data_IF_585689394904
#
_entry.id   IF_585689394904
#
_cell.length_a   1.000
_cell.length_b   1.000
_cell.length_c   1.000
_cell.angle_alpha   90.00
_cell.angle_beta   90.00
_cell.angle_gamma   90.00
#
_symmetry.space_group_name_H-M   'P 1'
#
loop_
_entity.id
_entity.type
_entity.pdbx_description
1 polymer ?
#
# COMPACT_ATOMS: atom_id res chain seq x y z
N UNK A 1 63.05 -33.82 -45.51
CA UNK A 1 64.28 -33.75 -46.24
C UNK A 1 64.70 -31.90 -46.10
N UNK A 2 65.70 -31.97 -44.75
CA UNK A 2 66.92 -32.02 -44.77
C UNK A 2 67.49 -31.15 -45.89
N UNK A 3 67.49 -29.94 -45.39
CA UNK A 3 69.66 -29.43 -44.96
C UNK A 3 69.73 -27.69 -45.04
N UNK A 4 70.75 -27.05 -45.18
CA UNK A 4 71.16 -26.95 -43.63
C UNK A 4 71.74 -25.73 -43.32
N UNK A 5 71.87 -25.10 -42.24
CA UNK A 5 72.32 -23.72 -41.87
C UNK A 5 74.29 -23.86 -42.38
N UNK A 6 74.78 -22.73 -43.08
CA UNK A 6 76.24 -22.96 -42.92
C UNK A 6 76.66 -21.82 -41.48
N UNK A 7 77.28 -22.24 -40.95
CA UNK A 7 78.13 -21.23 -39.64
C UNK A 7 79.45 -21.03 -40.10
N UNK A 8 79.92 -19.55 -39.41
CA UNK A 8 81.32 -19.30 -38.97
C UNK A 8 82.19 -18.92 -40.13
N UNK A 9 82.32 -17.65 -40.66
CA UNK A 9 83.58 -17.00 -40.51
C UNK A 9 83.94 -15.93 -39.50
N UNK A 10 84.33 -16.03 -38.08
CA UNK A 10 85.56 -15.63 -37.78
C UNK A 10 86.53 -14.80 -38.59
N UNK A 11 85.97 -13.13 -37.97
CA UNK A 11 86.50 -12.04 -37.93
C UNK A 11 87.36 -12.37 -36.77
N UNK A 12 88.67 -12.45 -37.58
CA UNK A 12 90.23 -11.30 -36.56
C UNK A 12 90.12 -10.26 -36.46
N UNK A 13 90.60 -9.73 -35.39
CA UNK A 13 90.77 -7.69 -35.24
C UNK A 13 91.68 -7.26 -35.91
N UNK A 14 91.01 -6.63 -36.72
CA UNK A 14 92.12 -5.37 -37.64
C UNK A 14 92.56 -4.69 -36.44
N UNK A 15 94.01 -4.64 -36.17
CA UNK A 15 94.64 -3.90 -35.90
C UNK A 15 95.52 -2.64 -37.01
N UNK A 16 95.06 -1.59 -36.50
CA UNK A 16 96.04 -0.70 -37.19
C UNK A 16 97.11 0.32 -36.95
N UNK A 17 97.98 0.00 -37.78
CA UNK A 17 99.41 -0.07 -37.51
C UNK A 17 99.69 1.54 -36.92
N UNK A 18 100.22 1.85 -36.26
CA UNK A 18 101.38 3.23 -35.93
C UNK A 18 100.09 4.59 -35.76
N UNK A 19 100.54 4.53 -34.33
CA UNK A 19 99.61 6.48 -33.57
C UNK A 19 100.98 7.01 -33.50
N UNK A 20 101.00 8.31 -34.09
CA UNK A 20 102.32 9.19 -34.31
C UNK A 20 102.24 10.09 -32.51
N UNK A 21 102.80 9.66 -32.06
CA UNK A 21 103.13 10.41 -31.06
C UNK A 21 103.53 11.92 -30.98
N UNK A 22 102.45 12.71 -30.94
CA UNK A 22 102.60 13.93 -31.07
C UNK A 22 103.13 14.63 -29.56
N UNK A 23 104.78 14.89 -29.38
CA UNK A 23 104.91 15.98 -28.22
C UNK A 23 104.24 16.91 -27.96
N UNK A 24 102.90 17.17 -26.87
CA UNK A 24 102.99 18.44 -26.59
C UNK A 24 103.13 19.14 -25.09
N UNK A 25 103.79 20.27 -25.18
CA UNK A 25 104.80 20.49 -23.82
C UNK A 25 103.34 20.76 -22.58
N UNK A 26 103.96 20.58 -21.64
CA UNK A 26 103.43 19.62 -20.58
C UNK A 26 102.27 20.71 -20.14
N UNK A 27 102.41 22.20 -20.51
CA UNK A 27 101.07 23.11 -20.02
C UNK A 27 99.76 23.23 -20.96
N UNK A 28 99.67 22.25 -22.04
CA UNK A 28 98.75 22.14 -22.78
C UNK A 28 97.59 20.70 -22.43
N UNK A 29 98.69 19.94 -21.81
CA UNK A 29 97.56 19.04 -21.51
C UNK A 29 96.51 19.13 -20.33
N UNK A 30 96.81 20.22 -19.41
CA UNK A 30 96.18 20.65 -18.30
C UNK A 30 94.92 21.09 -18.81
N UNK A 31 95.21 22.48 -19.68
CA UNK A 31 94.18 23.13 -20.11
C UNK A 31 92.95 22.05 -21.19
N UNK A 32 93.52 21.00 -21.40
CA UNK A 32 92.48 20.13 -22.83
C UNK A 32 91.86 19.41 -21.61
N UNK A 33 92.32 18.74 -20.60
CA UNK A 33 91.86 18.38 -19.47
C UNK A 33 90.80 18.51 -18.94
N UNK A 34 90.73 20.16 -18.44
CA UNK A 34 89.39 21.14 -18.27
C UNK A 34 88.86 21.26 -19.16
N UNK A 35 88.92 21.34 -20.02
CA UNK A 35 87.33 21.47 -21.40
C UNK A 35 87.03 20.35 -21.71
N UNK A 36 87.66 18.95 -21.31
CA UNK A 36 87.04 18.04 -21.81
C UNK A 36 85.82 17.83 -20.03
N UNK A 37 86.83 18.14 -18.91
CA UNK A 37 86.29 17.98 -17.99
C UNK A 37 84.33 18.25 -18.04
N UNK A 38 85.06 19.85 -19.00
CA UNK A 38 83.79 20.60 -18.32
C UNK A 38 82.73 20.47 -19.13
N UNK A 39 82.89 19.82 -20.56
CA UNK A 39 82.41 18.98 -22.18
C UNK A 39 81.46 18.36 -21.16
N UNK A 40 82.04 17.09 -20.38
CA UNK A 40 81.15 15.51 -19.77
C UNK A 40 80.48 16.21 -18.85
N UNK A 41 80.64 17.30 -18.02
CA UNK A 41 79.58 17.89 -16.98
C UNK A 41 78.79 18.38 -17.90
N UNK A 42 78.67 19.00 -18.68
CA UNK A 42 77.51 20.04 -19.63
C UNK A 42 77.04 18.66 -20.49
N UNK A 43 77.82 17.97 -21.14
CA UNK A 43 77.07 16.49 -21.70
C UNK A 43 76.05 15.89 -20.73
N UNK A 44 77.02 15.58 -19.31
CA UNK A 44 75.66 14.85 -18.37
C UNK A 44 74.70 15.77 -17.82
N UNK A 45 74.63 16.90 -17.98
CA UNK A 45 73.42 17.92 -17.56
C UNK A 45 72.51 17.80 -18.84
N UNK A 46 72.90 17.50 -19.73
CA UNK A 46 72.42 17.74 -21.06
C UNK A 46 71.61 16.35 -21.31
N UNK A 47 72.55 15.38 -21.11
CA UNK A 47 71.92 14.00 -20.91
C UNK A 47 70.28 13.53 -19.85
N UNK A 48 70.81 13.98 -18.62
CA UNK A 48 69.77 13.95 -17.29
C UNK A 48 68.84 14.79 -17.70
N UNK A 49 69.02 16.19 -18.22
CA UNK A 49 67.84 17.01 -18.65
C UNK A 49 66.75 16.30 -19.53
N UNK A 50 67.33 15.59 -21.06
CA UNK A 50 66.54 15.13 -21.65
C UNK A 50 65.93 13.40 -21.17
N UNK A 51 66.43 12.74 -20.40
CA UNK A 51 66.11 11.77 -19.28
C UNK A 51 64.64 11.97 -18.54
N UNK A 52 64.99 13.48 -17.89
CA UNK A 52 63.93 14.03 -16.79
C UNK A 52 62.86 14.61 -17.44
N UNK A 53 63.40 15.17 -19.08
CA UNK A 53 61.99 15.48 -20.36
C UNK A 53 60.97 14.42 -20.63
N UNK A 54 62.09 13.33 -21.10
CA UNK A 54 61.24 11.78 -21.61
C UNK A 54 60.47 11.12 -20.65
N UNK A 55 60.81 11.62 -19.11
CA UNK A 55 60.19 10.49 -17.82
C UNK A 55 58.71 11.34 -17.92
N UNK A 56 58.80 12.79 -17.78
CA UNK A 56 58.15 13.70 -17.52
C UNK A 56 57.18 13.57 -19.30
N UNK A 57 57.13 13.11 -20.30
CA UNK A 57 56.31 13.06 -21.51
C UNK A 57 55.39 12.29 -21.31
N UNK A 58 56.74 10.74 -20.76
CA UNK A 58 55.99 9.72 -20.77
C UNK A 58 54.69 9.70 -19.16
N UNK A 59 55.43 10.36 -18.20
CA UNK A 59 53.86 10.66 -16.88
C UNK A 59 52.69 11.27 -17.83
N UNK A 60 52.95 12.36 -18.42
CA UNK A 60 52.17 13.02 -19.21
C UNK A 60 51.10 11.79 -19.92
N UNK A 61 51.41 11.59 -20.69
CA UNK A 61 51.16 10.67 -21.76
C UNK A 61 49.48 9.23 -20.89
N UNK A 62 50.47 9.11 -19.98
CA UNK A 62 50.15 7.61 -18.70
C UNK A 62 48.51 8.65 -18.59
N UNK A 63 49.18 9.74 -17.88
CA UNK A 63 47.60 10.80 -17.09
C UNK A 63 47.00 10.49 -18.26
N UNK A 64 47.29 10.81 -19.28
CA UNK A 64 46.36 11.72 -20.62
C UNK A 64 45.04 10.34 -20.81
N UNK A 65 46.03 9.00 -21.25
CA UNK A 65 45.25 7.80 -21.36
C UNK A 65 44.81 7.59 -19.98
N UNK A 66 45.08 7.60 -18.85
CA UNK A 66 44.39 7.19 -17.63
C UNK A 66 42.71 7.79 -17.73
N UNK A 67 43.08 8.94 -18.40
CA UNK A 67 41.86 9.88 -18.57
C UNK A 67 41.07 9.69 -19.57
N UNK A 68 41.20 9.20 -20.48
CA UNK A 68 40.32 9.28 -21.93
C UNK A 68 39.83 7.82 -21.41
N UNK A 69 40.74 7.04 -20.62
CA UNK A 69 39.75 5.49 -20.16
C UNK A 69 38.91 5.48 -19.75
N UNK A 70 38.79 6.35 -18.38
CA UNK A 70 37.79 6.44 -17.25
C UNK A 70 36.27 7.24 -18.04
N UNK A 71 37.04 8.48 -19.02
CA UNK A 71 35.86 8.99 -19.58
C UNK A 71 35.06 8.04 -20.93
N UNK A 72 35.72 7.13 -21.33
CA UNK A 72 34.97 6.13 -22.41
C UNK A 72 34.39 4.90 -21.66
N UNK A 73 34.46 4.85 -20.28
CA UNK A 73 33.75 3.41 -19.43
C UNK A 73 32.72 4.31 -19.10
N UNK A 74 32.23 5.94 -19.00
CA UNK A 74 31.53 6.45 -18.47
C UNK A 74 29.95 6.02 -19.14
N UNK A 75 29.15 5.56 -18.59
CA UNK A 75 27.18 5.39 -19.38
C UNK A 75 27.29 7.27 -19.44
N UNK A 76 27.12 7.98 -18.35
CA UNK A 76 26.74 9.04 -18.09
C UNK A 76 27.09 9.80 -19.86
N UNK A 77 26.37 11.04 -20.70
CA UNK A 77 26.92 11.43 -21.34
C UNK A 77 27.72 12.33 -20.75
N UNK A 78 28.82 13.35 -21.43
CA UNK A 78 30.01 14.29 -20.64
C UNK A 78 30.08 15.44 -21.79
N UNK A 79 30.11 16.44 -21.59
CA UNK A 79 30.29 17.81 -22.72
C UNK A 79 31.03 18.52 -21.75
N UNK A 80 32.08 18.64 -22.28
CA UNK A 80 32.66 19.92 -22.40
C UNK A 80 32.99 21.21 -22.99
N UNK A 81 32.55 22.41 -22.37
CA UNK A 81 32.77 23.18 -23.40
C UNK A 81 33.29 24.92 -23.04
N UNK A 82 33.38 25.35 -23.48
CA UNK A 82 33.98 26.63 -22.99
C UNK A 82 33.60 27.54 -22.86
N UNK A 83 34.05 28.85 -22.51
CA UNK A 83 33.40 30.15 -22.14
C UNK A 83 31.77 30.74 -22.42
N UNK A 84 32.38 30.43 -23.78
CA UNK A 84 30.95 31.05 -25.32
C UNK A 84 29.87 29.88 -25.19
N UNK A 85 30.01 28.69 -24.18
CA UNK A 85 29.19 27.51 -24.76
C UNK A 85 29.45 26.78 -26.11
N UNK A 86 30.32 26.76 -26.27
CA UNK A 86 30.85 25.84 -27.50
C UNK A 86 31.33 24.66 -26.99
N UNK A 87 31.21 23.63 -27.79
CA UNK A 87 31.72 22.01 -27.55
C UNK A 87 33.05 22.17 -27.65
N UNK A 88 33.90 21.75 -26.93
CA UNK A 88 35.67 21.70 -26.91
C UNK A 88 35.88 19.63 -26.92
N UNK A 89 34.89 19.13 -26.18
CA UNK A 89 34.97 17.90 -25.50
C UNK A 89 34.13 17.06 -25.84
N UNK A 90 33.93 15.85 -25.87
CA UNK A 90 32.92 15.40 -25.89
C UNK A 90 33.10 13.37 -25.19
N UNK A 91 32.37 12.80 -24.68
CA UNK A 91 32.75 11.34 -24.38
C UNK A 91 32.03 10.41 -25.53
N UNK A 92 32.70 9.33 -25.71
CA UNK A 92 32.26 8.38 -26.37
C UNK A 92 30.55 7.84 -26.27
N UNK A 93 29.91 7.96 -24.66
CA UNK A 93 28.72 7.67 -24.41
C UNK A 93 27.66 9.07 -25.30
N UNK A 94 28.27 10.38 -25.37
CA UNK A 94 27.45 10.62 -26.18
C UNK A 94 27.69 10.71 -27.64
N UNK A 95 28.52 10.54 -28.53
CA UNK A 95 28.72 9.99 -29.68
C UNK A 95 27.58 9.12 -29.80
N UNK A 96 27.74 8.05 -29.13
CA UNK A 96 26.78 6.75 -29.19
C UNK A 96 25.22 7.55 -29.28
N UNK A 97 24.63 8.36 -27.81
CA UNK A 97 23.84 8.98 -27.77
C UNK A 97 22.86 9.88 -28.96
N UNK A 98 23.69 10.20 -29.17
CA UNK A 98 23.70 11.58 -30.38
C UNK A 98 23.49 10.47 -31.75
N UNK A 99 24.35 9.76 -32.08
CA UNK A 99 24.23 9.69 -33.20
C UNK A 99 25.66 10.13 -34.24
N UNK A 100 26.12 11.33 -33.50
CA UNK A 100 26.77 12.22 -34.68
C UNK A 100 28.40 12.07 -34.09
N UNK A 101 29.36 12.28 -35.39
CA UNK A 101 30.57 11.95 -34.92
C UNK A 101 31.15 13.11 -33.92
N UNK A 102 31.90 12.97 -32.89
CA UNK A 102 32.47 13.77 -32.08
C UNK A 102 33.04 15.10 -33.11
N UNK A 103 33.55 15.28 -34.11
CA UNK A 103 34.04 15.75 -34.95
C UNK A 103 32.73 16.93 -35.67
N UNK A 104 31.79 16.83 -35.81
CA UNK A 104 30.85 17.22 -36.25
C UNK A 104 30.28 17.94 -34.91
N UNK A 105 30.24 17.57 -33.46
CA UNK A 105 29.80 18.05 -32.10
C UNK A 105 31.07 19.47 -31.90
N UNK A 106 31.80 19.11 -31.90
CA UNK A 106 33.39 19.88 -31.37
C UNK A 106 32.57 21.69 -32.44
N UNK A 107 32.87 22.32 -31.81
CA UNK A 107 32.86 24.02 -32.44
C UNK A 107 31.21 24.17 -32.26
N UNK A 108 30.53 23.68 -31.81
CA UNK A 108 28.97 23.84 -32.31
C UNK A 108 28.60 24.43 -30.83
N UNK A 109 27.54 25.11 -30.95
CA UNK A 109 27.05 25.33 -29.82
C UNK A 109 25.99 24.37 -28.66
N UNK A 110 26.51 24.40 -27.17
CA UNK A 110 25.58 23.44 -26.74
C UNK A 110 24.17 23.52 -26.56
N UNK A 111 23.31 24.47 -26.82
CA UNK A 111 22.30 24.43 -27.35
C UNK A 111 21.52 23.72 -28.29
N UNK A 112 22.50 23.72 -29.11
CA UNK A 112 21.96 23.28 -30.77
C UNK A 112 21.68 22.07 -30.33
N UNK A 113 22.03 20.82 -29.50
CA UNK A 113 22.44 19.78 -29.11
C UNK A 113 20.54 19.57 -28.74
N UNK A 114 20.21 20.48 -28.05
CA UNK A 114 18.52 20.15 -27.76
C UNK A 114 17.57 20.55 -28.34
N UNK A 115 16.66 19.69 -28.45
CA UNK A 115 15.25 20.16 -28.68
C UNK A 115 14.16 21.58 -27.89
N UNK A 116 14.72 21.50 -26.78
CA UNK A 116 13.93 22.13 -25.66
C UNK A 116 14.77 23.39 -25.63
N UNK A 117 14.60 24.53 -26.89
CA UNK A 117 15.40 25.35 -26.75
C UNK A 117 14.43 26.99 -26.10
N UNK A 118 14.11 26.69 -24.98
CA UNK A 118 13.40 27.28 -24.25
C UNK A 118 14.16 28.43 -23.64
N UNK A 119 13.46 29.75 -23.85
CA UNK A 119 14.17 31.06 -23.01
C UNK A 119 14.61 30.66 -21.96
N UNK A 120 13.66 29.79 -20.72
CA UNK A 120 13.91 29.51 -19.69
C UNK A 120 15.14 28.78 -19.33
N UNK A 121 15.68 27.60 -20.52
CA UNK A 121 16.76 26.81 -20.26
C UNK A 121 17.55 27.14 -21.15
N UNK A 122 17.85 28.23 -22.15
CA UNK A 122 18.54 29.23 -22.79
C UNK A 122 19.50 30.12 -21.45
N UNK A 123 18.63 30.99 -20.72
CA UNK A 123 19.03 31.63 -19.14
C UNK A 123 19.88 30.75 -18.43
N UNK A 124 19.35 29.08 -18.31
CA UNK A 124 20.05 28.35 -17.18
C UNK A 124 21.64 28.67 -17.49
N UNK A 125 21.44 27.99 -19.07
CA UNK A 125 22.73 27.67 -19.50
C UNK A 125 24.05 29.25 -19.41
N UNK A 126 23.20 30.08 -19.59
CA UNK A 126 23.94 31.49 -19.53
C UNK A 126 24.31 31.93 -17.90
N UNK A 127 23.30 32.00 -16.78
CA UNK A 127 24.03 31.59 -15.51
C UNK A 127 25.01 31.18 -15.48
N UNK A 128 25.27 29.65 -15.31
CA UNK A 128 25.78 28.61 -15.65
C UNK A 128 27.54 28.97 -16.30
N UNK A 129 27.41 29.83 -18.03
CA UNK A 129 28.05 30.51 -18.47
C UNK A 129 28.93 31.32 -17.22
N UNK A 130 28.22 32.29 -16.96
CA UNK A 130 28.63 33.41 -16.10
C UNK A 130 29.60 32.89 -14.53
N UNK A 131 29.57 31.84 -14.44
CA UNK A 131 30.13 31.12 -13.20
C UNK A 131 28.86 31.49 -11.94
N UNK A 132 27.53 32.09 -12.23
CA UNK A 132 26.89 32.37 -10.95
C UNK A 132 26.70 31.33 -10.50
N UNK A 133 26.27 29.94 -11.12
CA UNK A 133 25.02 29.15 -10.67
C UNK A 133 25.48 27.70 -11.70
N UNK A 134 25.70 26.60 -10.59
CA UNK A 134 25.17 25.40 -11.26
C UNK A 134 24.03 25.36 -11.79
N UNK A 135 23.50 24.15 -12.86
CA UNK A 135 22.36 23.72 -12.95
C UNK A 135 22.27 22.27 -12.17
N UNK A 136 21.13 21.99 -11.51
CA UNK A 136 20.99 20.64 -11.40
C UNK A 136 19.93 20.10 -11.78
N UNK A 137 19.70 18.81 -11.96
CA UNK A 137 18.43 18.19 -12.25
C UNK A 137 17.35 18.64 -13.09
N UNK A 138 18.29 19.16 -14.47
CA UNK A 138 17.93 19.68 -15.94
C UNK A 138 16.77 18.60 -16.58
N UNK A 139 15.86 18.55 -16.74
CA UNK A 139 15.49 17.56 -17.59
C UNK A 139 15.50 18.33 -19.20
N UNK A 140 15.90 17.46 -20.19
CA UNK A 140 15.87 18.03 -21.61
C UNK A 140 15.83 17.04 -22.72
N UNK A 141 15.54 16.83 -23.84
CA UNK A 141 15.36 16.14 -24.66
C UNK A 141 17.00 16.78 -25.60
N UNK A 142 17.28 15.62 -25.69
CA UNK A 142 18.61 15.58 -26.43
C UNK A 142 18.38 15.01 -28.27
N UNK A 143 18.74 15.61 -29.11
CA UNK A 143 18.68 15.47 -30.65
C UNK A 143 19.48 14.41 -31.14
N UNK A 144 18.88 13.25 -31.68
CA UNK A 144 19.61 12.23 -32.61
C UNK A 144 19.69 12.06 -34.16
N UNK A 145 20.87 11.79 -34.58
CA UNK A 145 20.77 11.90 -36.37
C UNK A 145 19.61 10.76 -36.62
N UNK A 146 18.58 10.84 -36.91
CA UNK A 146 17.64 10.29 -37.68
C UNK A 146 16.03 10.94 -36.96
N UNK A 147 16.51 12.18 -36.57
CA UNK A 147 14.93 13.04 -35.80
C UNK A 147 14.30 12.59 -34.88
N UNK A 148 14.82 11.82 -33.90
CA UNK A 148 14.38 11.30 -32.72
C UNK A 148 15.20 12.37 -31.34
N UNK A 149 14.27 11.93 -30.53
CA UNK A 149 14.55 12.80 -29.25
C UNK A 149 14.96 11.63 -28.04
N UNK A 150 16.04 11.64 -27.15
CA UNK A 150 16.10 11.07 -25.87
C UNK A 150 15.90 11.83 -24.61
N UNK A 151 15.48 11.71 -23.58
CA UNK A 151 15.45 12.41 -22.32
C UNK A 151 16.63 12.47 -21.56
N UNK A 152 17.39 13.18 -21.57
CA UNK A 152 18.53 13.11 -19.95
C UNK A 152 18.10 14.22 -18.85
N UNK A 153 18.48 13.53 -17.88
CA UNK A 153 18.79 14.69 -16.33
C UNK A 153 19.89 15.23 -16.64
N UNK A 154 19.78 16.39 -16.93
CA UNK A 154 21.50 16.85 -17.00
C UNK A 154 22.23 17.73 -15.63
N UNK A 155 23.15 17.89 -15.30
CA UNK A 155 23.58 18.38 -14.19
C UNK A 155 24.92 19.41 -15.24
N UNK A 156 25.03 21.01 -14.71
CA UNK A 156 26.44 21.54 -15.85
C UNK A 156 27.20 22.11 -14.36
N UNK A 157 28.05 22.43 -14.27
CA UNK A 157 28.70 22.85 -13.49
C UNK A 157 29.81 23.75 -14.19
N UNK A 158 30.26 25.29 -13.93
CA UNK A 158 31.39 25.87 -14.70
C UNK A 158 32.90 25.36 -14.22
N UNK A 159 33.96 25.36 -15.14
CA UNK A 159 34.82 25.28 -14.81
C UNK A 159 36.32 26.41 -14.99
N UNK A 160 36.99 26.17 -14.08
CA UNK A 160 37.61 27.61 -13.85
C UNK A 160 39.27 26.83 -14.13
N UNK A 161 40.30 28.03 -14.73
CA UNK A 161 41.55 27.63 -14.41
C UNK A 161 41.92 27.42 -12.92
N UNK A 162 43.40 27.59 -13.20
CA UNK A 162 44.50 27.46 -11.85
C UNK A 162 44.64 28.80 -11.24
N UNK A 163 43.98 30.11 -11.78
CA UNK A 163 43.77 31.21 -11.21
C UNK A 163 42.37 31.61 -10.82
N UNK A 164 41.40 30.77 -11.16
CA UNK A 164 40.36 31.24 -10.44
C UNK A 164 39.77 31.69 -12.20
N UNK A 165 40.05 31.79 -13.10
CA UNK A 165 38.98 31.96 -13.86
C UNK A 165 38.12 31.30 -14.89
N UNK A 166 36.75 31.69 -15.03
CA UNK A 166 35.84 30.83 -15.76
C UNK A 166 36.66 30.65 -16.98
N UNK A 167 36.66 29.14 -17.54
CA UNK A 167 37.56 29.10 -18.97
C UNK A 167 35.67 28.11 -19.42
N UNK A 168 34.87 27.51 -18.91
CA UNK A 168 33.88 27.38 -19.53
C UNK A 168 33.03 26.44 -18.28
N UNK A 169 32.17 25.26 -19.45
CA UNK A 169 31.44 24.35 -18.30
C UNK A 169 31.92 23.06 -18.40
N UNK A 170 31.31 22.52 -17.30
CA UNK A 170 31.24 20.83 -17.80
C UNK A 170 29.92 19.92 -17.12
N UNK A 171 28.87 19.68 -18.78
CA UNK A 171 27.64 19.19 -18.52
C UNK A 171 28.20 17.70 -18.36
N UNK A 172 27.17 17.00 -17.41
CA UNK A 172 26.75 15.45 -17.37
C UNK A 172 25.65 15.42 -17.35
N UNK A 173 25.19 14.02 -18.20
CA UNK A 173 23.72 13.97 -18.32
C UNK A 173 23.49 12.32 -18.30
N UNK A 174 22.69 11.81 -17.26
CA UNK A 174 21.69 10.67 -16.86
C UNK A 174 20.75 10.18 -18.28
N UNK A 175 20.51 9.26 -19.23
CA UNK A 175 19.42 9.11 -19.98
C UNK A 175 18.33 8.44 -19.10
N UNK A 176 17.42 9.26 -19.13
CA UNK A 176 16.31 8.79 -18.02
C UNK A 176 14.99 8.13 -18.71
N UNK A 177 15.08 7.24 -20.52
CA UNK A 177 13.84 7.26 -21.35
C UNK A 177 13.49 5.60 -20.66
N UNK A 178 14.67 4.61 -20.75
CA UNK A 178 14.28 3.32 -19.66
C UNK A 178 13.63 3.35 -18.42
N UNK A 179 14.32 4.25 -17.35
CA UNK A 179 13.58 4.48 -16.28
C UNK A 179 12.13 4.99 -16.12
N UNK A 180 11.48 6.13 -17.05
CA UNK A 180 10.48 5.77 -17.07
C UNK A 180 9.42 5.16 -17.71
N UNK A 181 9.82 4.39 -18.81
CA UNK A 181 9.28 3.31 -19.12
C UNK A 181 9.19 2.40 -18.39
N UNK A 182 9.95 2.14 -17.71
CA UNK A 182 9.21 0.96 -16.49
C UNK A 182 8.63 1.65 -15.58
N UNK A 183 8.52 2.80 -15.24
CA UNK A 183 7.67 3.29 -14.20
C UNK A 183 6.07 3.23 -14.23
N UNK A 184 6.02 3.66 -16.19
CA UNK A 184 5.11 3.94 -16.45
C UNK A 184 4.69 2.27 -17.04
N UNK A 185 5.05 1.37 -16.92
CA UNK A 185 4.76 -0.23 -16.80
C UNK A 185 4.62 -0.42 -15.62
N UNK A 186 5.24 -0.27 -14.96
CA UNK A 186 4.62 -0.92 -12.99
C UNK A 186 3.50 0.11 -13.00
N UNK A 187 3.61 1.27 -13.02
CA UNK A 187 1.84 2.11 -12.68
C UNK A 187 0.55 1.29 -13.24
N UNK A 188 0.81 0.71 -14.67
CA UNK A 188 -0.35 -0.09 -15.16
C UNK A 188 -0.52 -0.98 -14.49
N UNK A 189 0.65 -1.90 -14.13
CA UNK A 189 0.23 -3.54 -13.67
C UNK A 189 -0.04 -3.19 -12.65
N UNK A 190 0.08 -1.70 -11.61
CA UNK A 190 -0.41 -2.05 -10.26
C UNK A 190 -2.17 -1.44 -10.66
N UNK A 191 -2.14 -0.80 -11.59
CA UNK A 191 -3.81 -0.31 -11.48
C UNK A 191 -4.56 -1.21 -12.07
N UNK A 192 -4.11 -2.60 -12.99
CA UNK A 192 -4.81 -3.51 -12.96
C UNK A 192 -4.49 -4.27 -12.08
N UNK A 193 -3.92 -4.61 -11.13
CA UNK A 193 -3.95 -5.87 -10.36
C UNK A 193 -4.86 -5.34 -9.24
N UNK A 194 -5.19 -3.74 -9.07
CA UNK A 194 -5.96 -3.45 -8.06
C UNK A 194 -7.82 -3.31 -8.56
N UNK A 195 -7.72 -3.32 -10.07
CA UNK A 195 -8.89 -3.51 -10.42
C UNK A 195 -9.22 -5.03 -10.18
N UNK A 196 -8.31 -5.83 -10.80
CA UNK A 196 -8.83 -7.27 -10.27
C UNK A 196 -9.06 -7.59 -9.34
N UNK A 197 -8.54 -7.18 -8.07
CA UNK A 197 -8.42 -7.56 -6.84
C UNK A 197 -10.12 -6.97 -6.34
N UNK A 198 -10.25 -5.67 -6.33
CA UNK A 198 -11.89 -5.20 -6.53
C UNK A 198 -12.93 -6.24 -7.28
N UNK A 199 -12.46 -6.70 -7.96
CA UNK A 199 -13.27 -7.34 -8.51
C UNK A 199 -13.51 -9.35 -8.18
N UNK A 200 -12.14 -9.27 -7.77
CA UNK A 200 -12.32 -10.74 -6.87
C UNK A 200 -13.33 -10.98 -5.47
N UNK A 201 -12.71 -9.65 -4.65
CA UNK A 201 -13.64 -9.10 -3.38
C UNK A 201 -14.94 -9.36 -4.05
N UNK A 202 -15.85 -8.47 -4.47
CA UNK A 202 -16.88 -8.56 -5.57
C UNK A 202 -17.46 -9.97 -5.69
N UNK A 203 -16.87 -10.76 -6.64
CA UNK A 203 -17.21 -11.96 -6.88
C UNK A 203 -17.06 -13.03 -5.74
N UNK A 204 -16.62 -12.59 -4.76
CA UNK A 204 -16.38 -13.96 -3.53
C UNK A 204 -17.67 -13.54 -2.65
N UNK A 205 -17.82 -12.21 -2.54
CA UNK A 205 -18.75 -11.57 -2.01
C UNK A 205 -19.93 -11.98 -2.23
N UNK A 206 -20.10 -12.36 -4.04
CA UNK A 206 -21.74 -12.61 -4.54
C UNK A 206 -21.45 -14.16 -4.49
N UNK A 207 -20.76 -14.82 -4.67
CA UNK A 207 -20.87 -16.49 -4.26
C UNK A 207 -21.10 -16.31 -2.66
N UNK A 208 -20.18 -16.09 -1.92
CA UNK A 208 -20.82 -16.37 -0.61
C UNK A 208 -22.64 -15.87 -0.52
N UNK A 209 -23.07 -14.86 -0.78
CA UNK A 209 -24.22 -14.41 -1.01
C UNK A 209 -25.29 -15.53 -1.62
N UNK A 210 -24.72 -16.51 -3.00
CA UNK A 210 -25.26 -16.77 -3.83
C UNK A 210 -25.62 -18.45 -2.88
N UNK A 211 -24.85 -18.33 -2.27
CA UNK A 211 -25.10 -19.59 -0.91
C UNK A 211 -26.08 -19.48 -0.03
N UNK A 212 -25.97 -18.14 0.85
CA UNK A 212 -27.14 -18.26 1.65
C UNK A 212 -28.50 -17.43 1.17
N UNK A 213 -28.62 -17.16 0.03
CA UNK A 213 -29.86 -16.97 -0.62
C UNK A 213 -30.86 -17.81 -0.80
N UNK A 214 -30.55 -19.54 -0.48
CA UNK A 214 -31.25 -20.55 -0.93
C UNK A 214 -31.59 -20.67 1.36
N UNK A 215 -30.57 -20.12 1.92
CA UNK A 215 -31.10 -20.59 3.35
C UNK A 215 -32.23 -19.19 3.13
N UNK A 216 -31.58 -17.99 3.23
CA UNK A 216 -32.27 -16.92 3.35
C UNK A 216 -33.73 -16.74 3.17
N UNK A 217 -33.95 -17.51 1.47
CA UNK A 217 -35.78 -17.59 0.98
C UNK A 217 -36.11 -18.62 2.02
N UNK A 218 -35.27 -19.94 2.64
CA UNK A 218 -36.20 -20.73 3.45
C UNK A 218 -36.49 -19.67 4.74
N UNK A 219 -35.93 -19.20 5.13
CA UNK A 219 -35.94 -18.50 6.64
C UNK A 219 -36.95 -17.43 6.85
N UNK A 220 -36.72 -16.59 5.42
CA UNK A 220 -38.18 -15.62 4.74
C UNK A 220 -39.43 -16.57 4.54
N UNK A 221 -39.81 -17.07 3.75
CA UNK A 221 -40.80 -17.92 3.95
C UNK A 221 -41.80 -18.33 4.54
N UNK A 222 -40.92 -18.96 5.53
CA UNK A 222 -41.94 -19.70 6.78
C UNK A 222 -42.18 -18.75 8.11
N UNK A 223 -41.89 -17.60 8.58
CA UNK A 223 -42.97 -16.28 8.76
C UNK A 223 -43.43 -15.48 8.10
N UNK A 224 -43.50 -15.67 6.79
CA UNK A 224 -44.66 -14.91 5.61
C UNK A 224 -46.17 -15.98 5.68
N UNK A 225 -45.35 -17.25 5.70
CA UNK A 225 -46.35 -17.83 5.28
C UNK A 225 -47.16 -18.20 6.51
N UNK A 226 -46.92 -17.83 7.94
CA UNK A 226 -47.82 -17.82 9.15
C UNK A 226 -48.65 -16.62 9.15
N UNK A 227 -47.96 -15.31 8.67
CA UNK A 227 -48.56 -13.82 8.78
C UNK A 227 -49.50 -14.30 7.59
N UNK A 228 -49.60 -14.52 6.57
CA UNK A 228 -50.82 -15.00 5.42
C UNK A 228 -51.94 -16.10 6.18
N UNK A 229 -51.31 -16.91 6.74
CA UNK A 229 -52.43 -18.21 7.27
C UNK A 229 -53.05 -17.57 8.08
N UNK A 230 -52.75 -16.87 9.35
CA UNK A 230 -53.02 -16.13 9.85
C UNK A 230 -54.19 -14.70 9.60
N UNK A 231 -53.63 -14.06 9.04
CA UNK A 231 -54.93 -12.86 8.19
C UNK A 231 -55.80 -13.80 7.19
N UNK A 232 -55.63 -14.71 6.64
CA UNK A 232 -56.72 -15.53 6.06
C UNK A 232 -57.76 -16.30 7.05
N UNK A 233 -57.26 -16.91 8.36
CA UNK A 233 -58.00 -17.21 9.69
C UNK A 233 -58.82 -15.87 10.08
N UNK A 234 -58.31 -14.88 10.08
CA UNK A 234 -58.27 -13.38 10.66
C UNK A 234 -59.75 -13.31 9.77
N UNK A 235 -59.71 -12.70 8.54
CA UNK A 235 -60.81 -12.97 7.57
C UNK A 235 -61.54 -13.69 7.68
N UNK A 236 -61.43 -15.04 7.58
CA UNK A 236 -63.04 -15.53 7.92
C UNK A 236 -63.55 -15.53 9.05
N UNK A 237 -62.69 -15.01 10.20
CA UNK A 237 -63.70 -15.42 11.16
C UNK A 237 -64.36 -13.53 11.26
N UNK A 238 -63.31 -12.90 10.67
CA UNK A 238 -64.27 -11.26 10.59
C UNK A 238 -65.71 -11.23 10.16
N UNK A 239 -65.63 -12.56 9.26
CA UNK A 239 -67.43 -12.43 8.20
C UNK A 239 -68.10 -13.48 9.24
N UNK A 240 -68.02 -14.44 10.01
CA UNK A 240 -68.71 -14.98 10.94
C UNK A 240 -69.13 -14.21 12.40
N UNK A 241 -68.20 -13.13 12.84
CA UNK A 241 -68.44 -12.15 13.76
C UNK A 241 -69.25 -11.06 13.41
N UNK A 242 -68.91 -10.82 11.89
CA UNK A 242 -69.75 -9.23 11.22
C UNK A 242 -71.26 -9.66 11.56
N UNK A 243 -71.57 -10.99 10.71
CA UNK A 243 -72.94 -12.25 10.70
C UNK A 243 -73.57 -12.42 11.76
N UNK A 244 -72.62 -12.35 12.71
CA UNK A 244 -73.39 -12.56 14.07
C UNK A 244 -74.04 -11.32 14.49
N UNK A 245 -73.06 -10.17 14.87
CA UNK A 245 -73.37 -9.35 15.08
C UNK A 245 -74.50 -8.70 14.32
N UNK A 246 -74.74 -8.64 12.99
CA UNK A 246 -75.70 -8.06 12.31
C UNK A 246 -77.01 -8.94 12.62
N UNK A 247 -76.94 -10.37 13.08
CA UNK A 247 -77.93 -10.90 13.44
C UNK A 247 -78.82 -10.19 14.61
N UNK A 248 -77.69 -9.95 16.15
CA UNK A 248 -78.00 -9.60 16.59
C UNK A 248 -79.16 -8.25 17.24
N UNK A 249 -78.41 -7.18 15.80
CA UNK A 249 -78.97 -5.87 15.85
C UNK A 249 -80.62 -6.08 15.68
N UNK A 250 -81.20 -7.16 15.27
CA UNK A 250 -82.38 -7.83 15.02
C UNK A 250 -83.61 -7.93 15.94
N UNK A 251 -84.39 -7.75 16.06
CA UNK A 251 -85.23 -8.21 17.24
C UNK A 251 -85.63 -9.53 17.44
N UNK A 252 -84.95 -10.13 17.17
CA UNK A 252 -84.81 -12.03 16.89
C UNK A 252 -84.69 -12.50 18.20
N UNK A 253 -85.42 -13.73 18.38
CA UNK A 253 -85.57 -14.53 19.16
C UNK A 253 -84.41 -15.37 19.36
N UNK A 254 -84.14 -15.00 21.41
CA UNK A 254 -83.45 -15.57 21.71
C UNK A 254 -82.34 -16.74 21.28
N UNK A 255 -83.20 -17.90 21.00
CA UNK A 255 -83.04 -19.00 20.88
C UNK A 255 -82.07 -19.60 19.33
N UNK A 256 -82.77 -18.36 18.28
CA UNK A 256 -82.63 -18.44 17.06
C UNK A 256 -80.78 -17.86 16.83
N UNK A 257 -81.28 -17.11 17.85
CA UNK A 257 -79.71 -16.40 18.02
C UNK A 257 -78.26 -17.68 18.63
N UNK A 258 -78.68 -17.69 19.59
CA UNK A 258 -78.04 -18.78 20.39
C UNK A 258 -77.55 -20.40 19.30
N UNK A 259 -78.27 -20.95 18.81
CA UNK A 259 -78.46 -21.52 17.53
C UNK A 259 -77.48 -21.37 16.43
N UNK A 260 -77.00 -19.63 16.18
CA UNK A 260 -76.30 -18.85 15.30
C UNK A 260 -75.65 -18.55 15.80
N UNK A 261 -74.98 -18.62 16.92
CA UNK A 261 -73.66 -18.19 17.85
C UNK A 261 -72.77 -19.88 17.66
N UNK A 262 -73.44 -20.78 17.97
CA UNK A 262 -72.51 -21.83 17.93
C UNK A 262 -72.85 -22.66 16.60
N UNK A 263 -73.65 -22.35 15.49
CA UNK A 263 -73.36 -22.72 14.43
C UNK A 263 -72.13 -22.23 13.93
N UNK A 264 -71.81 -20.72 13.97
CA UNK A 264 -70.42 -19.90 13.45
C UNK A 264 -69.37 -20.18 14.19
N UNK A 265 -69.40 -20.43 15.21
CA UNK A 265 -68.54 -21.02 16.28
C UNK A 265 -67.86 -19.76 17.10
N UNK A 266 -68.51 -18.78 17.26
CA UNK A 266 -68.53 -17.59 17.65
C UNK A 266 -67.42 -17.77 19.07
N UNK A 267 -67.83 -18.65 20.10
CA UNK A 267 -66.70 -18.67 21.16
C UNK A 267 -65.47 -19.17 20.84
N UNK A 268 -65.08 -20.03 20.18
CA UNK A 268 -63.60 -20.76 19.70
C UNK A 268 -63.32 -19.66 18.65
N UNK A 269 -63.95 -19.13 18.33
CA UNK A 269 -63.18 -17.83 17.15
C UNK A 269 -62.34 -16.61 17.94
N UNK A 270 -63.58 -16.08 19.02
CA UNK A 270 -63.27 -14.93 20.33
C UNK A 270 -62.06 -15.96 21.09
N UNK A 271 -61.88 -16.83 21.27
CA UNK A 271 -60.36 -17.54 21.92
C UNK A 271 -59.64 -17.58 20.85
N UNK A 272 -59.53 -17.65 19.66
CA UNK A 272 -58.45 -17.98 18.97
C UNK A 272 -58.00 -16.26 18.15
N UNK A 273 -58.57 -15.61 18.66
CA UNK A 273 -58.28 -14.22 17.85
C UNK A 273 -57.05 -13.99 18.70
N UNK A 274 -56.76 -13.72 19.83
CA UNK A 274 -55.22 -12.99 20.47
C UNK A 274 -54.43 -13.85 19.77
N UNK A 275 -54.49 -15.23 20.36
CA UNK A 275 -53.20 -15.94 19.58
C UNK A 275 -52.51 -15.96 18.18
N UNK A 276 -53.64 -15.72 17.20
CA UNK A 276 -53.60 -15.59 15.59
C UNK A 276 -53.12 -13.81 15.47
N UNK A 277 -52.95 -12.54 16.02
CA UNK A 277 -53.06 -11.51 16.06
C UNK A 277 -51.34 -11.21 16.88
N UNK A 278 -51.16 -12.14 17.93
CA UNK A 278 -49.82 -12.67 18.58
C UNK A 278 -49.02 -13.11 17.67
N UNK A 279 -49.61 -13.78 16.78
CA UNK A 279 -48.25 -15.31 16.15
C UNK A 279 -47.85 -14.14 14.93
N UNK A 280 -49.16 -13.37 14.14
CA UNK A 280 -48.82 -12.84 13.03
C UNK A 280 -47.75 -11.51 13.70
N UNK A 281 -48.18 -10.92 14.22
CA UNK A 281 -47.04 -9.73 15.01
C UNK A 281 -45.98 -10.36 14.98
N UNK A 282 -45.69 -11.60 15.76
CA UNK A 282 -44.27 -12.03 16.34
C UNK A 282 -43.76 -12.35 14.47
N UNK A 283 -44.28 -13.18 13.36
CA UNK A 283 -44.03 -13.81 12.22
C UNK A 283 -43.46 -12.06 11.60
N UNK A 284 -43.91 -11.15 11.68
CA UNK A 284 -43.88 -9.86 10.73
C UNK A 284 -42.56 -9.18 11.33
N UNK A 285 -42.46 -8.92 12.47
CA UNK A 285 -41.43 -8.83 13.50
C UNK A 285 -39.74 -9.32 12.80
N UNK A 286 -40.54 -10.78 12.78
CA UNK A 286 -38.99 -11.91 12.56
C UNK A 286 -38.71 -11.74 10.80
N UNK A 287 -39.85 -11.05 9.70
CA UNK A 287 -39.17 -10.59 8.41
C UNK A 287 -38.63 -9.76 8.94
N UNK A 288 -38.99 -8.63 9.67
CA UNK A 288 -38.25 -7.33 9.79
C UNK A 288 -37.06 -7.45 10.17
N UNK A 289 -36.30 -8.52 10.98
CA UNK A 289 -35.41 -8.50 12.02
C UNK A 289 -34.53 -9.22 10.57
N UNK A 290 -34.50 -10.23 9.70
CA UNK A 290 -33.91 -11.03 9.28
C UNK A 290 -33.57 -10.13 7.74
N UNK A 291 -34.54 -9.09 7.24
CA UNK A 291 -34.26 -8.07 5.84
C UNK A 291 -33.11 -7.29 6.51
N UNK A 292 -33.54 -6.89 8.26
CA UNK A 292 -32.25 -5.53 8.67
C UNK A 292 -31.04 -6.26 8.97
N UNK A 293 -30.63 -7.99 9.27
CA UNK A 293 -29.79 -7.96 9.03
C UNK A 293 -28.63 -8.68 7.64
N UNK A 294 -29.88 -8.67 6.85
CA UNK A 294 -29.55 -8.78 5.24
C UNK A 294 -29.05 -7.22 4.49
N UNK A 295 -29.50 -6.34 5.05
CA UNK A 295 -29.19 -5.12 4.72
C UNK A 295 -28.23 -4.68 5.29
N UNK A 296 -27.65 -4.79 6.74
CA UNK A 296 -26.47 -4.80 7.61
C UNK A 296 -25.50 -5.22 6.80
N UNK A 297 -25.71 -6.57 6.63
CA UNK A 297 -24.63 -7.10 5.41
C UNK A 297 -24.11 -7.05 4.02
N UNK A 298 -25.42 -6.25 3.62
CA UNK A 298 -24.96 -5.68 2.63
C UNK A 298 -24.74 -4.48 1.83
N UNK A 299 -25.05 -3.47 3.32
CA UNK A 299 -24.83 -2.21 3.41
C UNK A 299 -24.01 -2.08 3.82
N UNK A 300 -22.93 -2.33 3.63
CA UNK A 300 -20.86 -1.72 3.85
C UNK A 300 -20.43 -0.71 3.57
N UNK A 301 -21.06 0.56 3.67
CA UNK A 301 -20.71 2.15 3.70
C UNK A 301 -19.57 1.40 4.32
N UNK A 302 -18.28 2.25 3.45
CA UNK A 302 -17.03 2.39 3.76
C UNK A 302 -17.09 3.23 4.75
N UNK A 303 -17.64 3.41 6.29
CA UNK A 303 -17.36 4.37 7.33
C UNK A 303 -15.85 4.74 7.50
N UNK A 304 -15.20 5.38 7.24
CA UNK A 304 -14.09 6.00 7.66
C UNK A 304 -14.02 6.52 8.85
N UNK A 305 -12.26 5.65 9.54
CA UNK A 305 -12.11 6.00 10.65
C UNK A 305 -12.14 7.37 11.05
N UNK A 306 -12.69 7.57 12.33
CA UNK A 306 -12.66 8.53 12.96
C UNK A 306 -12.14 8.33 14.52
N UNK A 307 -12.17 9.38 15.34
CA UNK A 307 -11.08 9.61 16.48
C UNK A 307 -12.39 9.95 17.26
N UNK A 308 -12.72 8.81 18.37
CA UNK A 308 -14.16 9.14 18.72
C UNK A 308 -14.28 8.39 20.85
N UNK A 309 -14.75 8.55 21.68
CA UNK A 309 -14.57 8.30 22.96
C UNK A 309 -15.57 6.65 22.77
N UNK A 310 -15.19 5.78 22.96
CA UNK A 310 -15.34 4.54 22.90
C UNK A 310 -16.40 3.92 24.57
N UNK A 311 -16.48 4.49 25.37
CA UNK A 311 -16.59 4.38 26.53
C UNK A 311 -18.54 4.99 26.07
N UNK A 312 -18.71 6.21 25.26
CA UNK A 312 -19.65 6.70 24.84
C UNK A 312 -20.19 5.47 24.22
N UNK A 313 -19.92 5.08 23.35
CA UNK A 313 -20.10 4.11 22.15
C UNK A 313 -20.69 2.95 22.82
N UNK A 314 -20.20 2.12 23.95
CA UNK A 314 -20.23 1.30 24.59
C UNK A 314 -22.03 1.30 25.47
N UNK A 315 -21.80 2.72 25.81
CA UNK A 315 -22.98 3.20 26.84
C UNK A 315 -24.05 3.34 26.14
N UNK A 316 -24.04 4.11 24.81
CA UNK A 316 -25.21 4.07 24.37
C UNK A 316 -25.36 2.79 23.57
N UNK A 317 -24.48 1.58 22.99
CA UNK A 317 -25.52 0.60 22.96
C UNK A 317 -25.94 0.02 23.82
N UNK A 318 -26.00 0.00 25.05
CA UNK A 318 -26.53 -0.89 26.02
C UNK A 318 -27.17 -0.19 26.40
N UNK A 319 -27.74 1.27 26.37
CA UNK A 319 -28.85 1.75 26.85
C UNK A 319 -29.61 1.55 25.54
N UNK A 320 -29.08 1.39 24.45
CA UNK A 320 -30.24 1.09 23.36
C UNK A 320 -31.07 -0.15 23.62
N UNK A 321 -30.03 -1.43 23.72
CA UNK A 321 -30.89 -2.78 23.97
C UNK A 321 -31.79 -2.75 25.25
N UNK A 322 -30.60 -2.34 26.12
CA UNK A 322 -32.15 -2.01 27.71
C UNK A 322 -33.76 -1.12 27.53
N UNK A 323 -33.67 -0.53 26.64
CA UNK A 323 -34.61 0.53 26.72
C UNK A 323 -35.82 -1.06 25.53
N UNK A 324 -35.48 -1.32 24.90
CA UNK A 324 -36.16 -2.67 24.04
C UNK A 324 -36.63 -4.08 24.68
N UNK A 325 -35.69 -4.21 25.80
CA UNK A 325 -36.18 -5.50 26.79
C UNK A 325 -37.00 -5.65 27.78
N UNK A 326 -38.12 -6.06 28.09
CA UNK A 326 -38.91 -6.47 28.98
C UNK A 326 -38.34 -6.69 30.31
N UNK A 327 -37.38 -7.69 30.77
CA UNK A 327 -36.34 -7.97 31.38
C UNK A 327 -35.01 -7.28 31.29
N UNK A 328 -34.79 -6.02 32.62
CA UNK A 328 -32.96 -5.92 32.42
C UNK A 328 -32.27 -6.21 33.04
N UNK A 329 -31.54 -6.88 33.30
CA UNK A 329 -30.21 -7.22 33.53
C UNK A 329 -29.89 -6.26 34.39
N UNK A 330 -29.10 -6.53 35.52
CA UNK A 330 -27.92 -5.82 35.96
C UNK A 330 -27.09 -5.64 35.39
N UNK A 331 -26.64 -4.10 34.91
CA UNK A 331 -25.24 -3.82 33.99
C UNK A 331 -24.02 -3.43 34.95
N UNK A 332 -22.98 -3.96 35.42
CA UNK A 332 -21.71 -3.80 35.59
C UNK A 332 -21.28 -3.09 34.76
N UNK A 333 -20.37 -1.66 35.01
CA UNK A 333 -19.26 -1.26 34.08
C UNK A 333 -18.02 -1.03 34.78
N UNK A 334 -16.96 -1.81 33.83
CA UNK A 334 -15.69 -1.42 34.73
C UNK A 334 -14.94 -0.85 33.76
N UNK A 335 -14.78 0.38 33.57
CA UNK A 335 -14.12 0.81 32.14
C UNK A 335 -13.82 2.52 32.77
N UNK A 336 -12.77 3.12 32.58
CA UNK A 336 -12.55 4.77 32.32
C UNK A 336 -13.57 5.64 32.68
N UNK A 337 -13.53 6.71 32.76
CA UNK A 337 -14.59 7.86 32.37
C UNK A 337 -14.45 7.93 30.87
N UNK A 338 -13.17 8.01 30.05
CA UNK A 338 -13.00 8.13 28.58
C UNK A 338 -12.15 7.71 28.45
N UNK A 339 -11.93 7.73 27.16
CA UNK A 339 -10.95 6.14 25.84
C UNK A 339 -10.83 6.49 24.46
N UNK A 340 -9.75 7.27 24.25
CA UNK A 340 -10.53 7.73 22.65
C UNK A 340 -9.77 6.52 21.94
N UNK A 341 -10.37 6.32 20.66
CA UNK A 341 -10.15 5.10 19.87
C UNK A 341 -10.02 5.82 18.96
N UNK A 342 -8.88 5.35 17.63
CA UNK A 342 -9.49 6.20 15.86
C UNK A 342 -9.83 4.57 15.24
N UNK A 343 -11.01 4.46 14.97
CA UNK A 343 -11.69 3.07 14.16
C UNK A 343 -12.89 3.55 13.93
N UNK A 344 -13.59 2.51 13.23
CA UNK A 344 -15.06 2.67 12.72
C UNK A 344 -16.15 3.12 13.52
N UNK A 345 -16.59 3.75 13.90
CA UNK A 345 -17.26 3.79 15.00
C UNK A 345 -18.56 3.47 14.96
N UNK A 346 -19.43 3.17 13.77
CA UNK A 346 -20.92 2.12 13.62
C UNK A 346 -20.50 0.69 13.58
N UNK A 347 -19.59 0.41 13.32
CA UNK A 347 -18.80 -0.64 12.97
C UNK A 347 -18.68 -1.50 14.88
N UNK A 348 -18.14 -0.44 15.51
CA UNK A 348 -17.99 -1.46 16.94
C UNK A 348 -19.46 -1.10 17.81
N UNK A 349 -19.85 0.20 17.81
CA UNK A 349 -21.23 0.74 18.38
C UNK A 349 -22.32 -1.03 17.75
N UNK A 350 -22.25 -1.44 16.53
CA UNK A 350 -22.84 -2.94 15.83
C UNK A 350 -22.27 -3.88 16.62
N UNK A 351 -21.18 -3.93 16.76
CA UNK A 351 -21.05 -5.37 17.64
C UNK A 351 -21.09 -5.33 18.68
N UNK A 352 -21.03 -4.20 19.58
CA UNK A 352 -21.36 -3.61 20.77
C UNK A 352 -22.71 -3.75 20.93
N UNK A 353 -23.40 -3.37 20.57
CA UNK A 353 -25.66 -4.02 20.43
C UNK A 353 -25.69 -5.72 20.21
N UNK A 354 -24.67 -6.47 19.35
CA UNK A 354 -24.75 -7.43 18.93
C UNK A 354 -24.80 -8.41 20.03
N UNK A 355 -23.41 -8.47 20.92
CA UNK A 355 -22.98 -8.85 22.08
C UNK A 355 -23.90 -8.71 23.65
N UNK A 356 -23.94 -7.22 23.38
CA UNK A 356 -25.13 -6.93 24.73
C UNK A 356 -26.47 -7.76 24.59
N UNK A 357 -27.04 -7.59 23.40
CA UNK A 357 -27.95 -8.32 22.74
C UNK A 357 -28.19 -9.90 23.12
N UNK A 358 -27.64 -10.52 22.86
CA UNK A 358 -27.13 -11.71 22.81
C UNK A 358 -26.83 -12.76 24.45
N UNK A 359 -26.35 -11.45 25.18
CA UNK A 359 -25.73 -11.19 26.68
C UNK A 359 -27.18 -11.24 27.16
N UNK A 360 -28.34 -10.03 26.62
CA UNK A 360 -29.71 -10.08 27.52
C UNK A 360 -30.51 -11.59 26.88
N UNK A 361 -30.63 -12.15 25.79
CA UNK A 361 -31.46 -13.13 25.25
C UNK A 361 -31.26 -14.17 25.86
N UNK A 362 -30.03 -14.75 26.99
CA UNK A 362 -29.77 -15.68 27.34
C UNK A 362 -29.81 -15.39 28.67
N UNK A 363 -30.44 -14.34 29.31
CA UNK A 363 -30.76 -14.48 30.60
C UNK A 363 -32.41 -14.42 31.09
N UNK A 364 -33.28 -14.26 30.16
CA UNK A 364 -34.52 -14.67 30.08
C UNK A 364 -34.96 -15.20 30.85
N UNK A 365 -35.93 -15.43 32.33
CA UNK A 365 -36.40 -16.08 32.92
C UNK A 365 -35.07 -16.40 34.26
N UNK A 366 -34.35 -15.83 34.04
CA UNK A 366 -33.15 -15.56 35.41
C UNK A 366 -33.37 -15.07 36.47
N UNK A 367 -33.35 -15.29 37.89
CA UNK A 367 -33.82 -14.72 38.97
C UNK A 367 -32.88 -13.48 39.30
N UNK A 368 -31.25 -13.39 38.75
CA UNK A 368 -30.34 -12.60 39.01
C UNK A 368 -29.60 -12.37 37.77
N UNK A 369 -30.18 -11.82 36.49
CA UNK A 369 -29.76 -11.56 35.22
C UNK A 369 -28.54 -10.28 35.54
N UNK A 370 -27.46 -10.08 34.68
CA UNK A 370 -25.80 -10.12 34.84
C UNK A 370 -25.37 -9.37 34.03
N UNK A 371 -25.12 -8.46 33.81
CA UNK A 371 -24.07 -8.12 32.01
C UNK A 371 -23.08 -7.71 32.93
N UNK A 372 -21.64 -7.58 32.99
CA UNK A 372 -20.28 -7.04 32.97
C UNK A 372 -19.94 -6.64 31.78
N UNK A 373 -19.38 -5.30 31.78
CA UNK A 373 -18.71 -4.77 30.31
C UNK A 373 -17.64 -4.22 30.81
N UNK A 374 -16.35 -4.50 30.67
CA UNK A 374 -15.32 -3.81 31.10
C UNK A 374 -14.88 -3.08 29.33
N UNK A 375 -14.00 -2.47 29.91
CA UNK A 375 -12.85 -1.72 28.60
C UNK A 375 -12.09 -1.08 29.18
N UNK A 376 -10.49 -1.43 28.53
CA UNK A 376 -9.29 -1.71 28.72
C UNK A 376 -8.18 -1.12 27.92
N UNK A 377 -7.38 -0.23 27.76
CA UNK A 377 -6.22 -0.48 27.30
C UNK A 377 -5.19 -1.08 27.51
N UNK A 378 -4.82 -2.30 26.61
CA UNK A 378 -4.09 -3.29 26.70
C UNK A 378 -3.26 -3.57 25.76
N UNK A 379 -1.47 -3.14 25.88
CA UNK A 379 -0.63 -2.92 24.32
C UNK A 379 -0.73 -2.73 23.20
N UNK A 380 -1.55 -1.35 23.25
CA UNK A 380 -1.33 -0.64 22.39
C UNK A 380 -3.32 -1.05 21.54
N UNK A 381 -3.81 -2.10 22.53
CA UNK A 381 -4.85 -2.21 21.77
C UNK A 381 -6.56 -1.52 22.72
N UNK A 382 -7.10 -1.57 22.24
CA UNK A 382 -8.66 -1.27 23.29
C UNK A 382 -9.47 -3.20 23.44
N UNK A 383 -9.31 -3.20 24.25
CA UNK A 383 -10.61 -4.33 24.97
C UNK A 383 -10.97 -4.44 25.65
N UNK A 384 -12.01 -5.08 24.51
CA UNK A 384 -13.86 -4.94 25.41
C UNK A 384 -14.23 -6.27 26.03
N UNK A 385 -14.48 -6.81 27.24
CA UNK A 385 -15.11 -7.61 27.20
C UNK A 385 -16.66 -7.33 27.82
N UNK A 386 -17.64 -8.64 27.44
CA UNK A 386 -18.67 -8.74 27.45
C UNK A 386 -19.06 -9.98 28.26
N UNK A 387 -19.36 -9.64 29.46
CA UNK A 387 -19.86 -11.34 30.00
C UNK A 387 -21.30 -11.32 30.45
N UNK A 388 -22.08 -12.10 30.63
CA UNK A 388 -23.49 -12.87 31.27
C UNK A 388 -22.76 -13.59 32.08
N UNK A 389 -23.50 -13.58 32.92
CA UNK A 389 -23.88 -15.04 34.16
C UNK A 389 -24.28 -15.95 33.40
N UNK A 390 -24.56 -16.01 32.19
CA UNK A 390 -25.60 -17.07 31.51
C UNK A 390 -25.38 -18.56 31.67
N UNK A 391 -26.00 -19.71 31.16
CA UNK A 391 -25.63 -20.71 30.82
C UNK A 391 -24.21 -21.14 30.29
N UNK A 392 -23.32 -20.09 29.55
CA UNK A 392 -22.22 -20.17 29.29
C UNK A 392 -22.21 -21.44 27.60
N UNK A 393 -20.72 -21.35 27.03
CA UNK A 393 -20.89 -21.81 25.86
C UNK A 393 -20.19 -23.23 26.26
N UNK A 394 -20.75 -24.38 25.31
CA UNK A 394 -19.89 -25.21 25.34
C UNK A 394 -18.90 -25.62 24.78
N UNK A 395 -17.63 -25.97 25.50
CA UNK A 395 -16.30 -26.11 24.50
C UNK A 395 -15.84 -26.72 23.17
N UNK A 396 -16.95 -27.82 23.03
CA UNK A 396 -17.06 -28.26 21.89
C UNK A 396 -17.82 -27.38 20.56
N UNK A 397 -18.52 -26.08 21.08
CA UNK A 397 -19.53 -25.35 20.08
C UNK A 397 -18.15 -23.70 19.81
N UNK A 398 -17.06 -24.05 20.95
CA UNK A 398 -16.37 -22.55 20.42
C UNK A 398 -15.88 -22.29 19.24
N UNK A 399 -15.43 -22.82 18.39
CA UNK A 399 -15.12 -22.75 16.83
C UNK A 399 -16.00 -22.36 15.88
N UNK A 400 -17.54 -22.87 16.37
CA UNK A 400 -18.77 -22.99 15.18
C UNK A 400 -19.37 -21.88 15.46
N UNK A 401 -19.10 -21.17 16.64
CA UNK A 401 -20.53 -19.82 17.45
C UNK A 401 -19.83 -19.00 16.48
N UNK A 402 -18.73 -18.49 15.27
CA UNK A 402 -18.49 -17.70 14.94
C UNK A 402 -19.04 -17.99 13.31
N UNK A 403 -19.57 -19.40 12.68
CA UNK A 403 -19.47 -20.10 11.62
C UNK A 403 -20.94 -19.44 11.04
N UNK A 404 -21.48 -18.80 9.96
CA UNK A 404 -22.50 -18.28 9.83
C UNK A 404 -23.92 -19.21 9.77
N UNK A 405 -24.88 -19.07 10.33
CA UNK A 405 -26.15 -19.26 11.06
C UNK A 405 -26.13 -20.32 12.06
N UNK A 406 -25.18 -20.16 12.48
CA UNK A 406 -24.75 -21.14 13.74
C UNK A 406 -25.73 -20.76 14.71
N UNK A 407 -26.65 -21.42 15.23
CA UNK A 407 -27.00 -21.13 16.83
C UNK A 407 -27.45 -22.26 17.47
N UNK A 408 -27.49 -21.96 18.79
CA UNK A 408 -28.20 -23.07 19.74
C UNK A 408 -29.37 -22.97 19.97
N UNK A 409 -30.29 -21.63 19.51
CA UNK A 409 -31.76 -21.48 20.24
C UNK A 409 -32.57 -22.07 19.28
N UNK A 410 -33.77 -22.59 19.12
CA UNK A 410 -34.47 -22.85 18.62
C UNK A 410 -35.27 -22.15 17.17
N UNK A 411 -35.76 -22.84 16.70
CA UNK A 411 -35.66 -22.50 15.26
C UNK A 411 -36.99 -21.30 15.46
N UNK A 412 -36.41 -20.49 14.95
CA UNK A 412 -37.04 -19.17 15.37
C UNK A 412 -36.46 -18.10 15.77
N UNK A 413 -35.47 -18.02 16.85
CA UNK A 413 -35.14 -17.41 17.65
C UNK A 413 -33.39 -16.37 17.78
N UNK A 414 -32.99 -17.18 16.81
CA UNK A 414 -31.50 -16.36 16.33
C UNK A 414 -31.26 -17.33 14.37
N UNK A 415 -31.28 -15.88 13.98
CA UNK A 415 -30.49 -15.59 12.83
C UNK A 415 -29.13 -16.53 12.57
N UNK A 416 -28.25 -16.86 13.73
CA UNK A 416 -27.04 -17.51 13.64
C UNK A 416 -25.90 -16.69 12.84
N UNK A 417 -25.95 -14.92 12.16
CA UNK A 417 -25.41 -14.59 11.28
C UNK A 417 -24.56 -12.89 12.47
N UNK A 418 -25.28 -12.68 13.67
CA UNK A 418 -25.14 -12.05 14.42
C UNK A 418 -23.82 -11.45 14.78
N UNK A 419 -22.87 -13.08 15.54
CA UNK A 419 -21.70 -13.51 15.73
C UNK A 419 -21.15 -13.02 14.50
N UNK A 420 -20.90 -14.21 13.69
CA UNK A 420 -20.23 -13.92 12.32
C UNK A 420 -19.81 -12.71 11.35
N UNK A 421 -20.90 -11.82 11.21
CA UNK A 421 -20.85 -10.70 10.92
C UNK A 421 -20.12 -9.81 11.71
N UNK A 422 -20.20 -9.68 13.83
CA UNK A 422 -19.38 -9.41 14.85
C UNK A 422 -18.28 -9.47 14.74
N UNK A 423 -17.63 -11.10 14.14
CA UNK A 423 -16.27 -11.49 13.54
C UNK A 423 -15.70 -10.76 13.07
N UNK A 424 -16.57 -10.64 11.82
CA UNK A 424 -16.15 -9.91 10.52
C UNK A 424 -15.77 -8.27 10.73
N UNK A 425 -16.70 -7.62 11.03
CA UNK A 425 -16.40 -6.02 11.49
C UNK A 425 -15.68 -5.79 11.67
N UNK A 426 -14.37 -6.59 13.06
CA UNK A 426 -13.52 -6.74 14.04
C UNK A 426 -12.43 -6.88 13.02
N UNK A 427 -12.50 -8.05 12.06
CA UNK A 427 -11.13 -7.96 11.65
C UNK A 427 -11.07 -7.32 10.47
N UNK A 428 -11.98 -6.98 9.13
CA UNK A 428 -12.05 -5.68 8.82
C UNK A 428 -10.90 -4.21 9.19
N UNK A 429 -11.13 -4.20 10.49
CA UNK A 429 -10.59 -2.73 11.25
C UNK A 429 -9.49 -3.75 11.91
N UNK A 430 -8.68 -4.89 11.73
CA UNK A 430 -7.44 -5.10 11.95
C UNK A 430 -7.69 -5.89 13.48
N UNK A 431 -8.78 -5.97 13.98
CA UNK A 431 -8.58 -6.63 15.59
C UNK A 431 -9.44 -8.15 15.13
N UNK A 432 -9.61 -8.52 16.14
CA UNK A 432 -10.28 -9.96 16.52
C UNK A 432 -11.63 -9.88 17.69
N UNK A 433 -12.43 -10.92 17.29
CA UNK A 433 -13.57 -11.16 18.45
C UNK A 433 -13.44 -12.68 18.91
N UNK A 434 -13.32 -12.94 20.39
CA UNK A 434 -13.22 -14.18 21.23
C UNK A 434 -14.08 -14.70 21.74
N UNK A 435 -14.92 -15.43 22.16
CA UNK A 435 -15.54 -16.02 23.32
C UNK A 435 -14.48 -17.18 23.96
N UNK A 436 -14.94 -16.85 25.21
CA UNK A 436 -14.63 -18.17 26.29
C UNK A 436 -15.73 -18.52 27.43
N UNK A 437 -15.75 -19.91 27.95
CA UNK A 437 -16.22 -19.65 29.06
C UNK A 437 -16.00 -19.03 30.45
N UNK A 438 -17.01 -18.97 31.41
CA UNK A 438 -16.21 -18.24 32.67
C UNK A 438 -16.79 -19.03 33.48
N UNK A 439 -15.14 -19.61 34.43
CA UNK A 439 -15.32 -19.88 35.66
C UNK A 439 -16.81 -20.49 36.99
N UNK A 440 -17.39 -19.02 37.02
CA UNK A 440 -18.40 -18.37 37.63
C UNK A 440 -19.43 -18.60 37.02
N UNK A 441 -19.40 -19.43 35.83
CA UNK A 441 -20.88 -19.46 34.78
C UNK A 441 -20.92 -18.12 34.27
N UNK A 442 -21.36 -18.51 32.78
CA UNK A 442 -21.85 -17.81 32.02
C UNK A 442 -20.54 -17.77 31.01
N UNK A 443 -21.07 -16.80 29.32
CA UNK A 443 -20.14 -16.74 28.20
C UNK A 443 -19.45 -15.29 28.68
N UNK A 444 -18.07 -14.79 28.14
CA UNK A 444 -17.36 -13.97 27.73
C UNK A 444 -16.84 -13.85 26.40
N UNK A 445 -17.03 -12.84 25.86
CA UNK A 445 -16.81 -12.63 24.72
C UNK A 445 -15.83 -11.03 24.48
N UNK A 446 -14.85 -11.29 23.90
CA UNK A 446 -13.84 -10.01 24.04
C UNK A 446 -13.26 -9.57 22.70
N UNK A 447 -13.58 -8.59 22.34
CA UNK A 447 -13.04 -7.92 21.12
C UNK A 447 -11.67 -7.10 21.50
N UNK A 448 -10.78 -7.21 20.89
CA UNK A 448 -9.24 -6.65 20.40
C UNK A 448 -8.96 -5.71 19.40
N UNK A 449 -9.33 -4.49 19.72
CA UNK A 449 -9.15 -3.72 18.10
C UNK A 449 -7.90 -2.30 18.22
N UNK A 450 -7.21 -2.30 17.28
CA UNK A 450 -5.61 -1.61 17.38
C UNK A 450 -6.62 -0.04 17.86
N UNK A 451 -5.81 0.82 18.73
CA UNK A 451 -6.19 1.95 19.42
C UNK A 451 -5.88 2.88 18.15
N UNK A 452 -5.12 2.62 17.41
CA UNK A 452 -5.33 3.40 15.63
C UNK A 452 -4.93 2.89 14.56
N UNK A 453 -6.29 2.45 13.97
CA UNK A 453 -6.60 2.11 13.22
C UNK A 453 -5.91 2.20 11.48
N UNK A 454 -5.52 3.99 11.94
CA UNK A 454 -4.49 4.57 11.08
C UNK A 454 -3.43 4.36 10.53
N UNK A 455 -2.47 3.81 11.27
CA UNK A 455 -1.05 2.97 11.81
C UNK A 455 -1.08 1.69 11.24
N UNK A 456 -2.25 0.71 11.80
CA UNK A 456 -1.84 -0.65 11.20
C UNK A 456 -2.18 -0.66 9.86
N UNK A 457 -2.65 -0.04 9.08
CA UNK A 457 -2.46 -0.15 7.35
C UNK A 457 -1.22 0.24 7.17
N UNK A 458 -0.64 0.81 7.69
CA UNK A 458 0.69 1.85 7.31
C UNK A 458 1.59 1.17 8.13
N UNK A 459 2.12 -0.66 7.87
CA UNK A 459 3.41 -0.91 7.84
C UNK A 459 4.01 -1.78 6.51
N UNK A 460 5.21 -1.28 6.06
CA UNK A 460 5.60 -1.66 5.01
C UNK A 460 5.60 -2.98 4.26
#
# INVERSE_FOLDING_TARGET
MASSVPRKRHNEPYLPAEVPTLGLAPAGEEAWIEVIQKMNAVYKDLVDSQTQLERQHAALMEAQQFIASVLGSMTDVLIACDAKGRIQQVNPAMVQLAGVAETELVGTSILDLFEDRDEATAARFGECLRGAHAIADLDVQLRQKGGGTTPLALNCSPRFDHRGRLVGIVIVGRPIGELRRAYHELDLAHQKLTRTQQQLVVSEKMAALGRLVAGVAHELNNPISFVFGNMHALKRYGVAITSYIEATRGKGDAQALEELRKRLKIDPIAADIEPLIEGTLEGAERVRAIVQDLRRFSSSQREVPEMFDVVRVIRTAVDWVMRAEHVRPTVAFDMPDQLDVTARKGYLHQVTVNLVHNAADVLQGRANPRIEISCRREEGHIVIRVRDNGPGIAEALMDQIFEPFFTTKPIGHGTGLGLYVSYELMREQGGDLTAAGHPGGGAVFTVRLPADVGKALRLP
#
